data_IF_588058663739
#
_entry.id   IF_588058663739
#
_cell.length_a   1.000
_cell.length_b   1.000
_cell.length_c   1.000
_cell.angle_alpha   90.00
_cell.angle_beta   90.00
_cell.angle_gamma   90.00
#
_symmetry.space_group_name_H-M   'P 1'
#
loop_
_entity.id
_entity.type
_entity.pdbx_description
1 polymer ?
#
# COMPACT_ATOMS: atom_id res chain seq x y z
N UNK A 1 9.03 -14.84 -14.45
CA UNK A 1 8.31 -14.09 -13.25
C UNK A 1 6.99 -13.52 -13.32
N UNK A 2 5.28 -14.14 -13.84
CA UNK A 2 4.57 -13.98 -13.28
C UNK A 2 4.31 -13.16 -11.79
N UNK A 3 3.41 -11.86 -11.86
CA UNK A 3 3.02 -11.05 -10.72
C UNK A 3 1.55 -11.33 -10.26
N UNK A 4 0.85 -12.63 -9.79
CA UNK A 4 -0.49 -12.69 -9.33
C UNK A 4 -0.98 -11.33 -9.04
N UNK A 5 -1.91 -10.72 -8.85
CA UNK A 5 -2.66 -9.72 -8.74
C UNK A 5 -4.28 -9.61 -8.64
N UNK A 6 -4.83 -10.00 -7.62
CA UNK A 6 -6.06 -10.22 -7.07
C UNK A 6 -6.62 -9.03 -5.64
N UNK A 7 -7.84 -9.08 -6.57
CA UNK A 7 -8.82 -8.24 -5.53
C UNK A 7 -9.33 -8.78 -4.41
N UNK A 8 -9.45 -8.05 -3.01
CA UNK A 8 -9.54 -8.52 -1.71
C UNK A 8 -10.85 -7.16 -1.36
N UNK A 9 -12.35 -7.66 -1.58
CA UNK A 9 -13.18 -7.57 -1.25
C UNK A 9 -13.92 -7.83 0.22
N UNK A 10 -13.50 -7.99 1.51
CA UNK A 10 -13.93 -8.21 2.71
C UNK A 10 -13.72 -7.85 3.26
N UNK A 11 -15.08 -7.52 4.59
CA UNK A 11 -15.12 -6.95 5.42
C UNK A 11 -14.26 -7.31 6.79
N UNK A 12 -14.01 -6.61 7.66
CA UNK A 12 -13.28 -6.82 8.56
C UNK A 12 -13.52 -8.77 9.20
N UNK A 13 -12.96 -9.87 9.47
CA UNK A 13 -13.49 -11.17 9.67
C UNK A 13 -12.56 -11.53 10.42
N UNK A 14 -12.98 -12.17 11.88
CA UNK A 14 -12.37 -12.48 13.10
C UNK A 14 -11.56 -13.30 12.45
N UNK A 15 -10.36 -13.60 13.38
CA UNK A 15 -8.71 -14.41 13.30
C UNK A 15 -9.21 -15.89 13.11
N UNK A 16 -10.19 -16.31 13.68
CA UNK A 16 -10.93 -17.61 13.25
C UNK A 16 -11.51 -17.70 12.06
N UNK A 17 -11.87 -17.13 11.42
CA UNK A 17 -13.05 -17.30 10.08
C UNK A 17 -12.00 -17.11 8.78
N UNK A 18 -10.46 -16.51 9.24
CA UNK A 18 -9.25 -15.92 8.28
C UNK A 18 -8.81 -17.18 8.34
N UNK A 19 -8.63 -18.33 9.32
CA UNK A 19 -7.91 -19.72 8.84
C UNK A 19 -8.80 -20.91 7.98
N UNK A 20 -10.02 -19.78 7.80
CA UNK A 20 -11.07 -20.83 6.70
C UNK A 20 -10.93 -20.44 5.32
N UNK A 21 -10.26 -19.15 5.23
CA UNK A 21 -9.75 -18.59 3.84
C UNK A 21 -8.78 -19.14 3.26
N UNK A 22 -8.74 -19.04 1.73
CA UNK A 22 -7.62 -18.97 1.06
C UNK A 22 -6.66 -18.52 0.78
N UNK A 23 -5.55 -18.89 1.68
CA UNK A 23 -4.45 -18.12 1.41
C UNK A 23 -3.34 -18.21 0.32
N UNK A 24 -2.55 -17.51 0.28
CA UNK A 24 -1.07 -17.27 -0.81
C UNK A 24 -0.71 -17.98 -0.49
N UNK A 25 0.14 -18.48 -1.07
CA UNK A 25 1.37 -19.10 -1.15
C UNK A 25 2.64 -18.68 -2.28
N UNK A 26 3.60 -18.24 -1.54
CA UNK A 26 5.17 -17.41 -2.45
C UNK A 26 5.99 -18.34 -1.46
N UNK A 27 7.15 -17.86 -2.21
CA UNK A 27 8.25 -18.78 -2.02
C UNK A 27 9.21 -17.58 -0.77
N UNK A 28 10.01 -18.57 0.01
CA UNK A 28 10.75 -17.63 0.78
C UNK A 28 11.67 -16.40 0.55
N UNK A 29 11.90 -15.53 1.05
CA UNK A 29 12.65 -14.03 0.64
C UNK A 29 13.24 -13.82 2.07
N UNK A 30 14.57 -13.63 1.88
CA UNK A 30 15.39 -13.56 3.29
C UNK A 30 16.65 -12.53 3.04
N UNK A 31 16.79 -11.29 3.90
CA UNK A 31 17.90 -10.84 3.67
C UNK A 31 18.95 -10.81 5.10
N UNK A 32 20.04 -11.09 4.39
CA UNK A 32 20.93 -11.27 5.04
C UNK A 32 21.32 -10.28 6.75
N UNK A 33 21.56 -10.38 8.06
CA UNK A 33 21.06 -9.37 8.50
C UNK A 33 21.97 -8.14 8.52
N UNK A 34 23.43 -8.68 8.66
CA UNK A 34 24.53 -7.44 8.11
C UNK A 34 24.15 -6.61 6.74
N UNK A 35 23.01 -6.94 5.43
CA UNK A 35 22.50 -6.32 4.80
C UNK A 35 21.44 -5.51 5.02
N UNK A 36 20.73 -5.54 6.19
CA UNK A 36 19.41 -5.09 6.86
C UNK A 36 19.76 -3.07 7.23
N UNK A 37 20.99 -2.80 6.57
CA UNK A 37 21.01 -1.21 6.57
C UNK A 37 20.41 -0.57 6.25
N UNK A 38 20.11 0.69 6.95
CA UNK A 38 19.21 1.91 6.64
C UNK A 38 19.52 1.93 5.12
N UNK A 39 20.25 1.99 4.52
CA UNK A 39 20.22 2.58 3.30
C UNK A 39 19.63 1.39 2.07
N UNK A 40 19.71 0.23 2.65
CA UNK A 40 18.70 -1.42 1.98
C UNK A 40 17.47 -1.13 2.34
N UNK A 41 17.16 -0.65 3.59
CA UNK A 41 15.36 -0.40 4.18
C UNK A 41 15.31 0.81 2.86
N UNK A 42 15.58 1.74 2.65
CA UNK A 42 15.06 2.47 1.26
C UNK A 42 14.86 1.46 0.03
N UNK A 43 15.34 0.47 -0.36
CA UNK A 43 14.79 -0.31 -1.31
C UNK A 43 14.12 -1.34 -0.66
N UNK A 44 13.71 -1.17 0.64
CA UNK A 44 12.74 -2.54 1.16
C UNK A 44 11.63 -2.90 0.57
N UNK A 45 10.76 -2.45 -0.20
CA UNK A 45 9.60 -2.88 -0.93
C UNK A 45 9.81 -3.54 -2.72
N UNK A 46 11.47 -3.21 -2.81
CA UNK A 46 11.91 -3.63 -4.17
C UNK A 46 12.90 -5.43 -3.67
N UNK A 47 12.70 -5.34 -2.68
CA UNK A 47 13.34 -6.87 -2.37
C UNK A 47 12.61 -7.34 -1.14
N UNK A 48 12.35 -7.14 -0.67
CA UNK A 48 11.30 -7.51 0.84
C UNK A 48 9.78 -8.08 0.47
N UNK A 49 8.86 -9.10 0.45
CA UNK A 49 7.77 -9.38 0.19
C UNK A 49 6.83 -8.56 1.32
N UNK A 50 5.73 -8.26 -0.09
CA UNK A 50 4.76 -7.47 1.02
C UNK A 50 3.66 -8.06 0.42
N UNK A 51 2.44 -7.37 0.81
CA UNK A 51 0.98 -7.71 0.49
C UNK A 51 0.81 -6.65 0.14
N UNK A 52 -0.15 -6.41 -1.34
CA UNK A 52 -0.66 -4.83 -1.64
C UNK A 52 -2.38 -5.12 -1.14
N UNK A 53 -2.41 -3.59 -0.81
CA UNK A 53 -3.92 -3.79 -0.37
C UNK A 53 -5.22 -2.84 -1.40
N UNK A 54 -5.35 -3.33 -2.63
CA UNK A 54 -6.36 -2.10 -3.28
C UNK A 54 -7.69 -1.96 -2.59
N UNK A 55 -7.42 -0.67 -2.79
CA UNK A 55 -9.21 0.01 -2.37
C UNK A 55 -9.37 1.10 -3.40
N UNK A 56 -10.65 1.84 -3.15
CA UNK A 56 -11.16 2.72 -3.70
C UNK A 56 -11.62 3.84 -3.04
N UNK A 57 -10.86 4.91 -2.74
CA UNK A 57 -10.84 6.31 -1.96
C UNK A 57 -11.74 6.93 -2.50
N UNK A 58 -12.73 8.00 -1.28
CA UNK A 58 -14.13 8.71 -1.77
C UNK A 58 -13.36 9.94 -0.82
N UNK A 59 -12.78 11.02 -1.35
CA UNK A 59 -12.19 11.90 -0.52
C UNK A 59 -13.92 12.62 -0.05
N UNK A 60 -13.25 13.22 1.33
CA UNK A 60 -14.37 14.23 2.20
C UNK A 60 -14.85 15.58 1.44
N UNK A 61 -13.42 15.97 1.06
CA UNK A 61 -13.31 17.67 0.33
C UNK A 61 -12.30 17.28 -0.87
N UNK A 62 -13.16 17.74 -1.53
CA UNK A 62 -12.42 17.98 -3.13
C UNK A 62 -12.78 19.32 -4.05
N UNK A 63 -11.60 20.15 -4.07
CA UNK A 63 -11.45 21.57 -4.83
C UNK A 63 -11.65 21.57 -6.28
N UNK A 64 -12.59 21.92 -6.43
CA UNK A 64 -12.98 22.20 -8.14
C UNK A 64 -12.62 23.53 -8.69
N UNK A 65 -11.95 23.99 -9.81
CA UNK A 65 -12.28 25.54 -10.34
C UNK A 65 -13.70 26.06 -10.94
N UNK A 66 -14.39 27.29 -10.27
CA UNK A 66 -15.22 27.38 -10.87
C UNK A 66 -14.96 28.87 -11.18
N UNK A 67 -15.13 29.55 -11.82
CA UNK A 67 -15.07 31.21 -12.53
C UNK A 67 -13.59 31.55 -12.08
N UNK A 68 -12.65 30.29 -12.40
CA UNK A 68 -11.43 30.61 -11.92
C UNK A 68 -10.69 31.01 -10.52
N UNK A 69 -11.65 30.75 -9.87
CA UNK A 69 -11.67 30.43 -8.10
C UNK A 69 -11.38 28.65 -8.51
N UNK A 70 -11.10 28.49 -6.62
CA UNK A 70 -11.45 27.14 -6.14
C UNK A 70 -12.52 27.50 -5.44
N UNK A 71 -13.29 26.34 -5.50
CA UNK A 71 -14.61 26.21 -4.58
C UNK A 71 -14.50 24.45 -4.33
N UNK A 72 -15.40 24.37 -3.12
CA UNK A 72 -15.31 22.86 -2.83
C UNK A 72 -16.35 21.89 -3.60
N UNK A 73 -16.02 20.71 -3.99
CA UNK A 73 -17.19 20.45 -4.68
C UNK A 73 -17.83 19.71 -3.84
N UNK A 74 -19.87 19.81 -3.91
CA UNK A 74 -20.32 19.24 -3.13
C UNK A 74 -21.00 17.80 -3.11
N UNK A 75 -20.89 17.41 -4.59
CA UNK A 75 -21.58 16.35 -5.39
C UNK A 75 -20.52 15.18 -5.81
N UNK A 76 -19.16 15.48 -4.93
CA UNK A 76 -18.35 14.06 -5.17
C UNK A 76 -18.49 12.66 -5.16
N UNK A 77 -18.53 12.03 -6.56
CA UNK A 77 -19.21 10.50 -6.83
C UNK A 77 -17.75 9.50 -5.86
N UNK A 78 -18.27 8.61 -5.71
CA UNK A 78 -17.55 7.26 -5.75
C UNK A 78 -17.23 6.41 -6.64
N UNK A 79 -15.84 6.76 -6.96
CA UNK A 79 -15.38 5.85 -8.01
C UNK A 79 -15.04 7.29 -9.11
N UNK A 80 -15.04 8.06 -8.94
CA UNK A 80 -14.56 9.62 -9.70
C UNK A 80 -13.47 9.40 -9.46
N UNK A 81 -12.80 10.01 -10.30
CA UNK A 81 -10.93 10.38 -10.89
C UNK A 81 -10.71 11.70 -9.64
N UNK A 82 -9.59 11.87 -8.86
CA UNK A 82 -8.97 12.60 -8.44
C UNK A 82 -7.57 12.70 -8.25
N UNK A 83 -7.69 14.12 -7.92
CA UNK A 83 -6.24 14.26 -8.04
C UNK A 83 -5.77 14.97 -6.85
N UNK A 84 -4.49 14.44 -6.22
CA UNK A 84 -4.15 14.73 -5.15
C UNK A 84 -2.71 15.69 -5.21
N UNK A 85 -2.50 17.55 -4.51
CA UNK A 85 -1.44 18.33 -5.08
C UNK A 85 0.04 17.63 -4.33
N UNK A 86 0.60 17.74 -4.83
CA UNK A 86 1.94 17.38 -4.79
C UNK A 86 2.68 17.36 -3.54
N UNK A 87 2.59 19.68 -3.51
CA UNK A 87 3.14 20.21 -2.17
C UNK A 87 1.90 20.23 -0.88
N UNK A 88 1.18 20.96 -1.18
CA UNK A 88 -0.11 20.53 -0.42
C UNK A 88 -0.79 19.49 -0.13
N UNK A 89 -0.61 18.63 -0.52
CA UNK A 89 -1.59 16.89 -0.18
C UNK A 89 -3.29 17.27 -0.28
N UNK A 90 -3.79 18.24 -0.83
CA UNK A 90 -4.64 19.11 -1.20
C UNK A 90 -5.51 18.06 -2.42
N UNK A 91 -6.98 17.53 -2.43
CA UNK A 91 -7.61 17.03 -3.27
C UNK A 91 -8.09 17.95 -4.10
N UNK A 92 -8.28 17.68 -5.36
CA UNK A 92 -8.27 18.29 -6.87
C UNK A 92 -9.62 17.78 -7.37
N UNK A 93 -10.45 18.18 -8.07
CA UNK A 93 -11.29 17.77 -9.37
C UNK A 93 -10.30 17.66 -10.33
N UNK A 94 -9.26 18.37 -10.51
CA UNK A 94 -8.73 18.64 -12.24
C UNK A 94 -7.38 18.66 -11.90
N UNK A 95 -6.61 18.62 -13.16
CA UNK A 95 -4.96 19.10 -12.68
C UNK A 95 -4.80 20.37 -12.89
N UNK A 96 -5.87 21.41 -13.53
CA UNK A 96 -5.98 22.60 -13.40
C UNK A 96 -6.22 23.71 -12.40
N UNK A 97 -7.35 23.02 -11.73
CA UNK A 97 -7.25 23.29 -10.26
C UNK A 97 -6.06 23.07 -9.42
N UNK A 98 -5.46 22.18 -9.04
CA UNK A 98 -4.10 21.63 -8.46
C UNK A 98 -2.97 23.13 -8.98
N UNK A 99 -3.59 23.21 -10.09
CA UNK A 99 -2.23 24.35 -10.26
C UNK A 99 -2.19 25.65 -9.74
N UNK A 100 -3.90 26.12 -9.61
CA UNK A 100 -4.38 26.89 -8.98
C UNK A 100 -4.96 27.22 -7.52
N UNK A 101 -3.70 26.42 -6.47
CA UNK A 101 -3.83 26.12 -5.52
C UNK A 101 -3.03 27.44 -4.62
N UNK A 102 -3.60 28.20 -3.59
CA UNK A 102 -3.68 29.18 -3.10
C UNK A 102 -2.14 29.21 -2.13
N UNK A 103 -1.47 27.85 -1.79
CA UNK A 103 -0.37 27.92 -0.70
C UNK A 103 0.97 27.08 -2.23
N UNK A 104 0.53 26.70 -3.41
CA UNK A 104 1.75 26.27 -4.21
C UNK A 104 0.84 26.23 -5.52
N UNK A 105 0.91 27.54 -6.30
CA UNK A 105 0.58 27.81 -7.76
C UNK A 105 1.57 26.95 -8.55
N UNK A 106 0.87 26.23 -9.76
CA UNK A 106 2.07 25.62 -10.61
C UNK A 106 2.30 24.20 -9.61
N UNK A 107 1.82 23.94 -9.23
CA UNK A 107 2.30 22.18 -8.50
C UNK A 107 1.64 21.15 -9.26
N UNK A 108 2.68 20.40 -9.41
CA UNK A 108 2.26 18.85 -10.08
C UNK A 108 0.68 18.37 -9.09
N UNK A 109 0.22 17.27 -9.51
CA UNK A 109 -0.71 16.44 -8.95
C UNK A 109 -0.93 15.44 -9.42
N UNK A 110 -0.95 14.40 -8.82
CA UNK A 110 -0.83 12.72 -8.62
C UNK A 110 -2.38 12.38 -8.84
N UNK A 111 -2.57 11.75 -10.09
CA UNK A 111 -3.68 11.27 -10.72
C UNK A 111 -4.23 9.42 -10.12
N UNK A 112 -5.82 9.66 -9.16
CA UNK A 112 -6.35 8.74 -8.61
C UNK A 112 -7.38 8.62 -9.73
N UNK A 113 -7.34 7.32 -11.01
CA UNK A 113 -7.77 6.78 -11.63
C UNK A 113 -9.18 5.81 -10.54
N UNK A 114 -10.52 6.67 -10.95
CA UNK A 114 -10.90 5.91 -10.56
C UNK A 114 -11.78 6.02 -8.58
N UNK A 115 -11.05 6.75 -8.44
CA UNK A 115 -9.89 6.67 -6.76
C UNK A 115 -9.60 5.74 -6.41
N UNK A 116 -8.92 4.50 -7.24
CA UNK A 116 -8.14 3.91 -6.74
C UNK A 116 -6.94 4.29 -6.32
N UNK A 117 -6.45 3.33 -4.87
CA UNK A 117 -5.33 3.52 -4.49
C UNK A 117 -4.93 1.99 -3.78
N UNK A 118 -3.35 1.91 -3.59
CA UNK A 118 -3.29 1.09 -2.87
C UNK A 118 -2.25 0.56 -1.68
N UNK A 119 -1.87 0.25 -0.62
CA UNK A 119 -1.06 0.07 0.23
C UNK A 119 -0.32 -1.48 0.57
N UNK A 120 0.87 -0.77 0.62
CA UNK A 120 1.82 -1.81 0.84
C UNK A 120 1.99 -2.42 2.37
N UNK A 121 2.10 -4.11 2.73
CA UNK A 121 2.36 -3.87 4.33
C UNK A 121 3.29 -5.40 3.99
N UNK A 122 4.17 -4.99 4.63
CA UNK A 122 5.70 -6.11 4.89
C UNK A 122 4.60 -7.24 5.24
N UNK A 123 4.76 -8.96 4.69
CA UNK A 123 4.11 -10.30 5.40
C UNK A 123 4.40 -10.49 6.68
N UNK A 124 6.55 -9.83 7.33
CA UNK A 124 7.06 -10.19 8.31
C UNK A 124 7.25 -9.05 9.35
N UNK A 125 6.64 -8.03 9.31
CA UNK A 125 7.53 -6.99 9.66
C UNK A 125 7.67 -7.35 11.61
N UNK A 126 8.77 -7.31 11.98
CA UNK A 126 9.33 -7.28 13.22
C UNK A 126 10.12 -5.99 13.63
N UNK A 127 9.66 -5.51 15.09
CA UNK A 127 10.26 -4.17 15.19
C UNK A 127 11.25 -4.54 16.59
N UNK A 128 12.21 -3.76 16.43
CA UNK A 128 12.93 -3.71 17.82
C UNK A 128 12.38 -3.22 19.33
N UNK A 129 11.58 -2.07 18.80
CA UNK A 129 10.71 -1.54 19.64
C UNK A 129 9.37 -1.49 19.83
N UNK A 130 8.34 -1.09 21.21
CA UNK A 130 7.49 -1.18 20.95
C UNK A 130 6.59 0.09 20.15
N UNK A 131 7.36 1.17 19.95
CA UNK A 131 6.83 2.22 19.07
C UNK A 131 6.76 1.64 17.87
N UNK A 132 7.05 0.58 17.08
CA UNK A 132 6.84 0.21 15.69
C UNK A 132 8.04 0.51 14.41
N UNK A 133 8.69 1.71 15.05
CA UNK A 133 9.03 1.88 13.97
C UNK A 133 10.36 1.97 13.57
N UNK A 134 11.23 1.00 13.95
CA UNK A 134 12.45 0.42 13.86
C UNK A 134 12.18 -1.33 13.24
N UNK A 135 12.08 -0.99 12.17
CA UNK A 135 12.13 -2.50 11.33
C UNK A 135 13.44 -3.20 11.46
N UNK A 136 13.37 -4.26 12.02
CA UNK A 136 14.42 -5.14 12.58
C UNK A 136 14.81 -6.19 11.75
N UNK A 137 13.59 -6.70 11.00
CA UNK A 137 13.33 -8.36 10.17
C UNK A 137 12.44 -7.90 9.85
N UNK A 138 12.21 -8.48 8.28
CA UNK A 138 11.03 -8.43 7.21
C UNK A 138 11.22 -10.20 6.73
N UNK A 139 11.79 -11.09 6.95
CA UNK A 139 12.26 -11.98 6.25
C UNK A 139 10.81 -13.21 6.04
N UNK A 140 10.36 -13.71 5.00
CA UNK A 140 9.49 -15.07 4.65
C UNK A 140 10.23 -15.99 4.76
N UNK A 141 10.15 -17.45 5.73
CA UNK A 141 10.53 -18.27 5.65
C UNK A 141 9.63 -19.70 5.71
N UNK A 142 10.15 -20.35 4.11
CA UNK A 142 9.66 -21.79 4.09
C UNK A 142 8.64 -21.96 5.61
N UNK A 143 7.37 -22.38 4.99
CA UNK A 143 6.91 -23.97 6.48
C UNK A 143 6.29 -22.79 7.35
N UNK A 144 6.40 -21.30 7.04
CA UNK A 144 5.07 -20.90 8.14
C UNK A 144 4.10 -19.82 7.59
N UNK A 145 3.40 -19.74 8.34
CA UNK A 145 2.08 -19.05 7.80
C UNK A 145 1.96 -17.62 8.30
N UNK A 146 1.50 -16.11 7.36
CA UNK A 146 1.63 -15.08 7.99
C UNK A 146 0.81 -14.61 7.88
N UNK A 147 0.23 -14.18 8.92
CA UNK A 147 -1.32 -13.29 8.75
C UNK A 147 -0.85 -12.12 9.02
N UNK A 148 -1.83 -11.41 8.16
CA UNK A 148 -1.95 -9.72 8.12
C UNK A 148 -3.31 -9.47 8.37
N UNK A 149 -3.49 -8.53 9.96
CA UNK A 149 -4.69 -8.25 10.11
C UNK A 149 -4.81 -6.44 9.52
N UNK A 150 -5.57 -5.93 8.58
CA UNK A 150 -5.39 -4.59 8.78
C UNK A 150 -6.69 -4.13 9.78
N UNK A 151 -5.74 -3.09 10.95
CA UNK A 151 -6.85 -2.52 11.72
C UNK A 151 -7.24 -1.44 11.07
N UNK A 152 -6.23 -0.24 10.45
CA UNK A 152 -7.54 0.99 10.05
C UNK A 152 -6.41 1.38 9.13
N UNK A 153 -7.25 2.23 8.22
CA UNK A 153 -6.45 3.12 7.01
C UNK A 153 -6.32 4.25 7.58
N UNK A 154 -5.18 5.26 7.58
CA UNK A 154 -4.74 6.15 8.49
C UNK A 154 -4.81 7.41 7.80
N UNK A 155 -4.79 7.15 5.91
CA UNK A 155 -4.36 8.38 5.07
C UNK A 155 -4.54 7.66 3.54
N UNK A 156 -4.33 8.26 2.58
CA UNK A 156 -4.71 7.97 1.62
C UNK A 156 -3.39 7.37 0.82
N UNK A 157 -3.63 6.25 0.27
CA UNK A 157 -3.04 5.07 -0.16
C UNK A 157 -2.36 5.83 -1.22
N UNK A 158 -1.19 4.93 -2.20
CA UNK A 158 -0.40 5.48 -3.23
C UNK A 158 -1.06 5.35 -4.20
N UNK A 159 -1.37 5.95 -5.80
CA UNK A 159 -2.33 6.13 -6.67
C UNK A 159 -1.81 4.78 -8.09
N UNK A 160 -0.15 4.51 -7.65
CA UNK A 160 0.39 3.44 -8.48
C UNK A 160 1.59 3.38 -7.69
N UNK A 161 2.31 1.89 -7.75
CA UNK A 161 3.76 1.13 -7.52
C UNK A 161 5.01 1.28 -8.11
N UNK A 162 6.13 2.03 -7.50
CA UNK A 162 7.07 2.27 -8.23
C UNK A 162 7.74 0.65 -7.94
N UNK A 163 7.34 0.13 -7.22
CA UNK A 163 7.72 -1.36 -6.87
C UNK A 163 7.61 -2.07 -7.94
N UNK A 164 6.32 -1.70 -8.25
CA UNK A 164 5.66 -3.34 -9.09
C UNK A 164 5.08 -2.24 -10.79
N UNK A 165 5.69 -1.66 -11.37
CA UNK A 165 5.52 -0.65 -12.17
C UNK A 165 4.52 -1.47 -13.52
N UNK A 166 4.16 -2.18 -13.40
CA UNK A 166 3.54 -3.52 -14.29
C UNK A 166 1.95 -3.73 -13.77
N UNK A 167 1.70 -3.43 -12.62
CA UNK A 167 0.88 -4.15 -11.74
C UNK A 167 -0.48 -3.55 -12.86
N UNK A 168 -1.81 -4.29 -13.23
CA UNK A 168 -2.68 -4.25 -14.51
C UNK A 168 -4.20 -3.49 -13.60
N UNK A 169 -3.99 -3.28 -11.96
CA UNK A 169 -4.94 -2.75 -11.49
C UNK A 169 -4.40 -1.33 -10.98
N UNK A 170 -3.54 -1.38 -10.71
CA UNK A 170 -3.17 0.04 -10.39
C UNK A 170 -1.91 0.95 -11.49
N UNK A 171 -2.29 1.30 -12.88
CA UNK A 171 -1.12 1.48 -13.48
C UNK A 171 -0.68 2.52 -13.37
N UNK A 172 1.24 2.18 -13.80
CA UNK A 172 1.86 3.67 -13.84
C UNK A 172 1.38 4.75 -14.62
N UNK A 173 1.09 6.13 -14.47
CA UNK A 173 1.02 7.49 -15.03
C UNK A 173 1.84 7.25 -16.43
N UNK A 174 1.22 7.48 -16.94
CA UNK A 174 1.86 7.84 -18.43
C UNK A 174 1.64 9.57 -18.99
N UNK A 175 1.73 10.14 -18.42
CA UNK A 175 1.50 11.55 -18.31
C UNK A 175 2.86 12.23 -17.69
N UNK A 176 3.64 12.67 -18.47
CA UNK A 176 5.08 13.38 -18.45
C UNK A 176 5.18 14.09 -16.97
N UNK A 177 3.81 14.44 -16.89
CA UNK A 177 3.92 15.79 -15.93
C UNK A 177 3.18 15.51 -14.49
N UNK A 178 3.11 14.27 -14.33
CA UNK A 178 2.60 13.68 -13.20
C UNK A 178 3.77 13.47 -12.11
N UNK A 179 3.69 13.73 -11.60
CA UNK A 179 5.42 13.64 -10.19
C UNK A 179 5.23 12.18 -10.19
N UNK A 180 6.81 11.85 -9.93
CA UNK A 180 7.60 10.40 -10.10
C UNK A 180 7.56 9.29 -9.27
N UNK A 181 7.26 9.85 -7.86
CA UNK A 181 7.55 9.24 -6.85
C UNK A 181 6.26 9.79 -5.55
N UNK A 182 5.18 8.57 -5.97
CA UNK A 182 3.90 8.89 -5.50
C UNK A 182 4.39 8.44 -3.92
N UNK A 183 5.32 7.52 -3.71
CA UNK A 183 5.45 7.08 -2.14
C UNK A 183 7.14 6.80 -2.03
N UNK A 184 7.93 6.98 -0.84
CA UNK A 184 9.05 6.87 -0.96
C UNK A 184 9.04 5.17 -0.49
N UNK A 185 9.79 4.11 -1.05
CA UNK A 185 10.13 2.74 -1.04
C UNK A 185 10.72 2.38 0.39
N UNK A 186 11.17 3.44 1.57
CA UNK A 186 11.76 3.10 2.73
C UNK A 186 10.39 2.36 3.74
N UNK A 187 10.60 1.46 4.39
CA UNK A 187 10.26 0.44 5.10
C UNK A 187 9.63 1.18 5.92
N UNK A 188 10.32 2.13 6.74
CA UNK A 188 10.42 2.49 8.35
C UNK A 188 9.78 3.81 8.09
N UNK A 189 10.32 4.57 7.28
CA UNK A 189 9.32 6.26 7.43
C UNK A 189 8.10 6.28 8.04
N UNK A 190 7.85 7.69 8.47
CA UNK A 190 6.55 7.88 9.44
C UNK A 190 5.40 8.20 8.93
N UNK A 191 4.78 7.89 7.91
CA UNK A 191 3.06 7.92 7.46
C UNK A 191 2.94 6.72 7.30
N UNK A 192 2.62 6.15 8.70
CA UNK A 192 1.64 4.52 8.33
C UNK A 192 0.31 5.03 7.40
N UNK A 193 0.03 5.26 6.03
CA UNK A 193 -0.93 5.04 6.08
C UNK A 193 -1.88 3.69 6.20
N UNK A 194 -1.96 3.03 6.36
CA UNK A 194 -2.44 1.27 6.94
C UNK A 194 -1.84 0.67 8.32
N UNK A 195 -2.50 0.64 9.04
CA UNK A 195 -2.11 -0.53 10.46
C UNK A 195 -2.56 -1.43 9.80
N UNK A 196 -1.21 -2.16 10.23
CA UNK A 196 -1.72 -3.72 10.39
C UNK A 196 -1.15 -4.24 11.59
N UNK A 197 -1.77 -5.72 12.22
CA UNK A 197 -0.84 -6.24 12.92
C UNK A 197 -0.88 -7.83 12.07
N UNK A 198 0.52 -8.05 12.32
CA UNK A 198 1.09 -9.45 12.09
C UNK A 198 1.28 -10.50 13.01
N UNK A 199 0.93 -11.76 12.32
CA UNK A 199 1.42 -12.33 13.42
C UNK A 199 1.78 -13.74 12.62
N UNK A 200 2.93 -14.26 13.08
CA UNK A 200 3.86 -15.52 12.27
C UNK A 200 2.73 -16.96 13.54
N UNK A 201 2.12 -17.93 12.61
CA UNK A 201 1.85 -18.78 12.93
C UNK A 201 2.68 -20.50 12.38
N UNK A 202 3.73 -20.86 13.10
CA UNK A 202 4.50 -22.07 12.59
C UNK A 202 3.00 -23.09 12.06
N UNK A 203 3.75 -23.59 11.26
CA UNK A 203 2.76 -24.89 10.36
C UNK A 203 2.63 -25.93 11.27
N UNK A 204 1.93 -26.88 12.14
CA UNK A 204 1.94 -27.66 13.14
C UNK A 204 2.02 -29.11 12.12
N UNK A 205 3.67 -30.08 12.52
CA UNK A 205 3.65 -31.29 11.68
C UNK A 205 2.32 -31.98 12.04
N UNK A 206 1.45 -32.42 10.90
CA UNK A 206 0.63 -33.56 11.02
C UNK A 206 1.25 -34.45 10.24
N UNK A 207 1.98 -35.37 11.45
CA UNK A 207 2.14 -36.90 10.56
C UNK A 207 0.91 -37.92 10.65
N UNK A 208 0.89 -38.17 9.67
CA UNK A 208 0.50 -39.50 9.34
C UNK A 208 1.39 -40.61 8.86
N UNK A 209 1.59 -41.56 10.12
CA UNK A 209 2.30 -42.50 9.69
C UNK A 209 2.02 -43.34 8.24
N UNK A 210 2.92 -43.56 7.88
CA UNK A 210 2.53 -43.68 6.54
C UNK A 210 3.09 -45.56 6.96
N UNK A 211 2.35 -46.48 7.21
CA UNK A 211 2.47 -47.93 7.31
C UNK A 211 2.66 -48.51 6.28
N UNK A 212 4.22 -48.68 5.96
CA UNK A 212 4.08 -49.78 4.37
C UNK A 212 3.87 -50.92 4.81
N UNK A 213 3.12 -51.73 4.91
CA UNK A 213 3.15 -53.36 4.11
C UNK A 213 3.51 -53.73 3.15
#
# INVERSE_FOLDING_TARGET
MELFSIRIQRTFQLVSTAKTGAGIYFLENSVKKDAFTPENKNFGYYRLPYAKVYTTYTPNEVWKLEDGKLVKETNFQKGTTFFRGEKDGLIYASKEAAKKSLLNPDQGAYTYTNGKCAYRALWNRQTATADGKSIVNADTRRNNTYLLTIKAFQGLGMPWDPSDPKDPYLPKPTDPTEPTNPENPDIEKEETYMRVEAKVLQWNLVSRDVILE
#
